data_IF_393275081438
#
_entry.id   IF_393275081438
#
_cell.length_a   1.000
_cell.length_b   1.000
_cell.length_c   1.000
_cell.angle_alpha   90.00
_cell.angle_beta   90.00
_cell.angle_gamma   90.00
#
_symmetry.space_group_name_H-M   'P 1'
#
loop_
_entity.id
_entity.type
_entity.pdbx_description
1 polymer ?
#
# COMPACT_ATOMS: atom_id res chain seq x y z
N UNK A 1 -10.42 -10.84 -7.50
CA UNK A 1 -10.61 -9.37 -6.89
C UNK A 1 -9.61 -8.09 -6.70
N UNK A 2 -9.67 -7.17 -7.29
CA UNK A 2 -8.81 -6.46 -7.15
C UNK A 2 -8.83 -4.97 -6.55
N UNK A 3 -8.19 -4.46 -5.53
CA UNK A 3 -8.22 -3.22 -4.28
C UNK A 3 -6.98 -2.94 -5.03
N UNK A 4 -7.61 -1.38 -3.90
CA UNK A 4 -6.03 -0.21 -3.96
C UNK A 4 -5.88 -0.11 -2.56
N UNK A 5 -5.02 0.11 -1.99
CA UNK A 5 -3.75 0.31 -0.75
C UNK A 5 -3.30 1.90 -1.40
N UNK A 6 -3.86 2.47 -0.17
CA UNK A 6 -3.72 3.75 -0.24
C UNK A 6 -2.54 3.89 1.09
N UNK A 7 -1.45 4.75 1.26
CA UNK A 7 -0.57 5.00 2.13
C UNK A 7 -0.02 6.33 1.63
N UNK A 8 0.07 6.80 3.20
CA UNK A 8 1.30 8.01 3.04
C UNK A 8 2.82 7.84 2.33
N UNK A 9 3.36 8.83 1.40
CA UNK A 9 4.51 8.73 0.89
C UNK A 9 5.83 8.52 2.07
N UNK A 10 5.74 8.82 3.20
CA UNK A 10 7.06 8.02 4.00
C UNK A 10 6.27 6.81 4.95
N UNK A 11 5.29 6.52 4.85
CA UNK A 11 5.08 4.79 5.25
C UNK A 11 5.52 3.58 4.03
N UNK A 12 5.19 4.33 2.69
CA UNK A 12 5.83 4.06 1.75
C UNK A 12 7.05 3.99 1.70
N UNK A 13 7.91 4.48 1.40
CA UNK A 13 9.30 4.53 1.87
C UNK A 13 10.14 3.61 2.30
N UNK A 14 9.55 4.11 3.96
CA UNK A 14 9.91 3.05 5.04
C UNK A 14 9.51 1.89 4.95
N UNK A 15 8.26 1.44 4.18
CA UNK A 15 7.90 0.25 3.72
C UNK A 15 9.14 -0.70 2.53
N UNK A 16 9.31 0.48 1.43
CA UNK A 16 9.93 0.01 0.60
C UNK A 16 11.53 -0.35 1.08
N UNK A 17 12.22 0.33 1.67
CA UNK A 17 13.48 0.31 2.37
C UNK A 17 13.75 -0.90 3.24
N UNK A 18 12.34 -1.44 3.65
CA UNK A 18 13.09 -2.75 4.78
C UNK A 18 11.95 -4.00 3.38
N UNK A 19 11.94 -4.01 2.63
CA UNK A 19 11.47 -5.28 1.64
C UNK A 19 12.61 -5.32 0.43
N UNK A 20 13.18 -6.38 0.87
CA UNK A 20 14.12 -7.36 -0.08
C UNK A 20 14.15 -7.16 -1.50
N UNK A 21 14.54 -6.38 -2.46
CA UNK A 21 13.88 -6.71 -4.25
C UNK A 21 14.03 -8.21 -4.55
N UNK A 22 14.81 -9.18 -3.98
CA UNK A 22 14.05 -10.53 -4.19
C UNK A 22 12.79 -11.11 -4.06
N UNK A 23 12.39 -10.59 -3.26
CA UNK A 23 10.42 -10.55 -2.68
C UNK A 23 9.59 -10.49 -3.51
N UNK A 24 8.33 -11.53 -4.14
CA UNK A 24 7.79 -10.71 -5.22
C UNK A 24 6.79 -9.81 -4.58
N UNK A 25 6.80 -9.55 -3.20
CA UNK A 25 5.87 -8.36 -2.51
C UNK A 25 6.72 -7.36 -3.13
N UNK A 26 7.66 -6.91 -3.31
CA UNK A 26 8.78 -5.86 -3.90
C UNK A 26 7.97 -5.25 -5.45
N UNK A 27 8.24 -6.27 -6.19
CA UNK A 27 7.55 -5.91 -7.26
C UNK A 27 5.67 -5.24 -7.42
N UNK A 28 5.30 -5.73 -6.24
CA UNK A 28 3.95 -5.13 -6.04
C UNK A 28 4.41 -3.53 -5.52
N UNK A 29 5.17 -3.58 -4.46
CA UNK A 29 4.98 -2.12 -3.90
C UNK A 29 5.71 -0.97 -5.47
N UNK A 30 6.56 -1.53 -5.74
CA UNK A 30 6.98 -0.88 -7.58
C UNK A 30 5.86 -0.19 -8.04
N UNK A 31 4.99 -1.00 -8.36
CA UNK A 31 3.58 -0.70 -8.56
C UNK A 31 2.15 0.36 -8.28
N UNK A 32 3.12 0.99 -7.27
CA UNK A 32 2.87 2.28 -6.31
C UNK A 32 2.68 3.82 -7.59
N UNK A 33 1.77 3.94 -7.49
CA UNK A 33 1.14 5.40 -8.07
C UNK A 33 1.58 6.70 -7.25
N UNK A 34 1.87 7.46 -7.78
CA UNK A 34 1.45 8.73 -6.61
C UNK A 34 0.57 9.44 -7.65
N UNK A 35 -0.34 9.83 -6.50
CA UNK A 35 -2.04 10.74 -6.84
C UNK A 35 -2.06 12.03 -5.96
N UNK A 36 -2.60 13.06 -6.58
CA UNK A 36 -2.85 13.94 -6.10
C UNK A 36 -4.37 14.36 -5.79
N UNK A 37 -5.00 13.88 -4.06
CA UNK A 37 -5.69 14.20 -3.50
C UNK A 37 -6.20 15.33 -3.12
N UNK A 38 -7.50 15.97 -3.51
CA UNK A 38 -7.75 17.39 -2.92
C UNK A 38 -7.82 17.14 -1.30
N UNK A 39 -7.69 17.92 -0.34
CA UNK A 39 -8.16 17.82 0.79
C UNK A 39 -8.24 19.14 1.34
N UNK A 40 -9.27 19.73 1.14
CA UNK A 40 -10.16 20.93 1.08
C UNK A 40 -9.29 21.75 0.14
N UNK A 41 -8.57 22.82 0.86
CA UNK A 41 -7.71 24.05 0.00
C UNK A 41 -6.11 23.67 -0.28
N UNK A 42 -5.92 22.43 -0.14
CA UNK A 42 -4.64 21.89 -0.23
C UNK A 42 -4.67 20.45 -1.25
N UNK A 43 -3.62 20.24 -1.26
CA UNK A 43 -3.32 19.02 -2.08
C UNK A 43 -2.81 18.03 -1.52
N UNK A 44 -2.86 17.03 -0.95
CA UNK A 44 -2.07 15.95 -0.91
C UNK A 44 -1.64 14.97 -1.45
N UNK A 45 -0.47 14.40 -1.54
CA UNK A 45 0.30 13.33 -2.33
C UNK A 45 -0.15 12.11 -1.18
N UNK A 46 -0.77 10.66 -2.33
CA UNK A 46 -0.48 9.29 -1.32
C UNK A 46 -0.41 8.57 -2.69
N UNK A 47 0.58 7.22 -2.31
CA UNK A 47 0.49 6.14 -2.72
C UNK A 47 -0.74 5.44 -2.71
N UNK A 48 -0.78 5.07 -4.12
CA UNK A 48 -1.63 4.15 -4.65
C UNK A 48 -1.28 2.84 -5.12
N UNK A 49 -1.80 1.91 -4.39
CA UNK A 49 -0.72 0.27 -5.62
C UNK A 49 -2.52 -0.62 -5.75
N UNK A 50 -2.39 -0.82 -6.90
CA UNK A 50 -3.77 -1.60 -7.77
C UNK A 50 -2.86 -2.84 -7.61
N UNK A 51 -3.52 -3.77 -6.87
CA UNK A 51 -3.35 -5.21 -6.66
C UNK A 51 -4.49 -5.90 -5.94
N UNK A 52 -4.26 -7.41 -6.02
CA UNK A 52 -5.38 -8.81 -6.09
C UNK A 52 -5.07 -8.47 -4.73
N UNK A 53 -6.40 -9.03 -3.84
CA UNK A 53 -6.23 -9.42 -2.70
C UNK A 53 -5.65 -10.61 -1.99
N UNK A 54 -5.11 -10.98 -2.59
CA UNK A 54 -4.09 -12.43 -2.34
C UNK A 54 -2.58 -11.41 -1.97
N UNK A 55 -2.25 -10.68 -3.31
CA UNK A 55 -0.92 -9.90 -3.27
C UNK A 55 -0.87 -8.85 -1.64
N UNK A 56 -2.10 -8.31 -1.91
CA UNK A 56 -2.29 -7.08 -0.67
C UNK A 56 -2.32 -7.80 0.63
N UNK A 57 -2.69 -9.38 0.90
CA UNK A 57 -2.50 -10.24 1.75
C UNK A 57 -0.84 -10.52 2.23
N UNK A 58 -0.83 -10.86 1.23
CA UNK A 58 1.19 -11.35 1.24
C UNK A 58 1.88 -9.83 1.52
N UNK A 59 1.58 -8.52 1.46
CA UNK A 59 1.71 -7.38 1.78
C UNK A 59 1.87 -7.42 3.16
N UNK A 60 0.62 -7.15 3.52
CA UNK A 60 0.21 -7.63 5.09
C UNK A 60 1.06 -8.56 5.78
N UNK A 61 1.45 -9.69 5.28
CA UNK A 61 2.34 -10.55 6.40
C UNK A 61 3.95 -10.07 6.60
N UNK A 62 3.91 -9.92 5.48
CA UNK A 62 5.25 -8.96 5.01
C UNK A 62 5.64 -7.83 6.20
N UNK A 63 4.57 -6.99 6.19
CA UNK A 63 4.57 -5.80 6.30
C UNK A 63 4.36 -5.67 8.36
N UNK A 64 3.67 -7.05 8.57
CA UNK A 64 3.70 -7.35 10.41
C UNK A 64 5.07 -8.02 10.48
N UNK A 65 6.10 -8.46 9.73
CA UNK A 65 7.90 -8.71 9.84
C UNK A 65 7.98 -7.39 10.10
N UNK A 66 8.21 -6.81 8.96
CA UNK A 66 9.49 -5.50 8.77
C UNK A 66 8.82 -4.63 8.95
N UNK A 67 7.67 -3.88 9.20
CA UNK A 67 7.31 -2.76 8.74
C UNK A 67 6.17 -2.76 9.38
N UNK A 68 5.67 -2.37 10.33
CA UNK A 68 4.12 -2.32 11.19
C UNK A 68 3.29 -1.46 10.78
N UNK A 69 4.44 -0.42 10.73
CA UNK A 69 3.35 0.95 10.78
C UNK A 69 2.67 1.18 9.38
N UNK A 70 2.79 0.16 8.21
CA UNK A 70 2.05 -0.12 6.90
C UNK A 70 0.91 -0.89 7.22
N UNK A 71 1.10 -1.94 7.94
CA UNK A 71 -0.32 -2.73 8.69
C UNK A 71 -1.41 -1.85 8.66
N UNK A 72 -1.80 -1.19 9.02
CA UNK A 72 -3.37 -0.64 9.07
C UNK A 72 -3.49 -0.21 7.95
N UNK A 73 -3.07 0.53 7.09
CA UNK A 73 -3.16 1.16 5.26
C UNK A 73 -3.49 -0.51 4.65
N UNK A 74 -2.62 -1.58 4.49
CA UNK A 74 -2.98 -2.59 4.34
C UNK A 74 -4.25 -2.84 4.61
N UNK A 75 -4.63 -3.42 6.01
CA UNK A 75 -5.84 -4.02 6.96
C UNK A 75 -7.66 -3.24 6.13
N UNK A 76 -6.71 -1.76 6.19
CA UNK A 76 -8.16 -0.56 6.06
C UNK A 76 -8.87 -1.30 4.11
N UNK A 77 -7.38 -1.52 3.19
CA UNK A 77 -7.83 -1.29 1.83
C UNK A 77 -8.28 -3.11 1.89
N UNK A 78 -7.53 -4.19 2.39
CA UNK A 78 -8.63 -5.42 2.22
C UNK A 78 -9.86 -5.11 3.25
N UNK A 79 -10.22 -4.63 4.06
CA UNK A 79 -11.20 -4.52 5.03
C UNK A 79 -12.53 -3.81 3.98
N UNK A 80 -12.02 -2.96 3.23
CA UNK A 80 -12.57 -2.24 2.06
C UNK A 80 -13.44 -2.93 0.99
N UNK A 81 -14.80 -3.25 1.01
CA UNK A 81 -15.30 -3.61 0.05
C UNK A 81 -15.48 -2.98 -1.31
N UNK A 82 -15.33 -3.02 -2.15
CA UNK A 82 -15.26 -2.25 -3.09
C UNK A 82 -16.38 -2.26 -4.12
N UNK A 83 -17.34 -1.50 -4.06
CA UNK A 83 -18.63 -1.21 -4.89
C UNK A 83 -17.98 -0.78 -5.89
N UNK A 84 -18.89 -1.85 -6.56
CA UNK A 84 -18.74 -2.23 -7.84
C UNK A 84 -19.65 -1.08 -9.05
#
# INVERSE_FOLDING_TARGET
>A
MNIVIEMSLPVYDGFMDQCPPSHPEYETLKNGVIVRRSKGNRFERILEIHCSVERAKSLLDLAKQVYPDAVPDIEKAIAAPRDS
#
